data_IF_631053137861
#
_entry.id   IF_631053137861
#
_cell.length_a   1.000
_cell.length_b   1.000
_cell.length_c   1.000
_cell.angle_alpha   90.00
_cell.angle_beta   90.00
_cell.angle_gamma   90.00
#
_symmetry.space_group_name_H-M   'P 1'
#
loop_
_entity.id
_entity.type
_entity.pdbx_description
1 polymer ?
#
# COMPACT_ATOMS: atom_id res chain seq x y z
N UNK A 1 27.33 -61.85 33.10
CA UNK A 1 26.56 -60.89 33.67
C UNK A 1 26.62 -59.77 32.48
N UNK A 2 26.02 -59.27 31.43
CA UNK A 2 26.05 -58.03 31.07
C UNK A 2 25.26 -57.18 31.65
N UNK A 3 25.37 -55.98 31.65
CA UNK A 3 24.73 -54.53 30.66
C UNK A 3 24.97 -53.59 31.11
N UNK A 4 25.70 -53.23 29.69
CA UNK A 4 25.15 -52.15 29.04
C UNK A 4 25.42 -50.34 30.00
N UNK A 5 26.02 -49.57 29.66
CA UNK A 5 26.47 -47.97 29.63
C UNK A 5 25.34 -47.44 28.59
N UNK A 6 24.18 -46.99 28.89
CA UNK A 6 22.89 -46.10 28.53
C UNK A 6 23.81 -44.76 28.13
N UNK A 7 24.21 -44.61 26.90
CA UNK A 7 24.70 -43.04 26.05
C UNK A 7 22.96 -42.74 25.65
N UNK A 8 22.22 -41.60 26.45
CA UNK A 8 21.14 -41.03 25.97
C UNK A 8 21.34 -39.66 26.21
N UNK A 9 22.08 -38.45 25.11
CA UNK A 9 21.49 -39.09 23.72
C UNK A 9 20.98 -37.22 23.73
N UNK A 10 22.02 -36.36 23.68
CA UNK A 10 21.34 -35.00 23.12
C UNK A 10 20.21 -35.16 22.48
N UNK A 11 19.45 -34.34 22.54
CA UNK A 11 18.03 -33.73 21.66
C UNK A 11 17.80 -32.16 22.27
N UNK A 12 18.96 -31.31 22.48
CA UNK A 12 18.59 -29.98 22.21
C UNK A 12 18.28 -29.97 20.72
N UNK A 13 16.44 -29.75 20.40
CA UNK A 13 15.49 -29.31 19.62
C UNK A 13 15.79 -27.80 19.25
N UNK A 14 17.13 -27.55 18.66
CA UNK A 14 17.15 -26.27 18.30
C UNK A 14 15.92 -25.56 17.04
N UNK A 15 14.93 -25.29 17.70
CA UNK A 15 14.17 -24.31 17.03
C UNK A 15 14.39 -23.39 16.49
N UNK A 16 15.07 -23.27 15.35
CA UNK A 16 15.04 -22.73 14.24
C UNK A 16 13.80 -22.58 13.69
N UNK A 17 12.75 -22.01 14.37
CA UNK A 17 11.71 -21.46 13.72
C UNK A 17 11.74 -20.53 12.44
N UNK A 18 11.96 -20.78 11.24
CA UNK A 18 11.77 -19.89 10.08
C UNK A 18 11.56 -18.54 10.29
N UNK A 19 12.60 -17.59 10.49
CA UNK A 19 12.63 -16.45 10.21
C UNK A 19 12.56 -15.93 8.58
N UNK A 20 12.22 -16.58 7.78
CA UNK A 20 12.58 -16.34 6.56
C UNK A 20 11.60 -15.30 6.31
N UNK A 21 10.18 -15.17 7.07
CA UNK A 21 9.10 -14.06 6.01
C UNK A 21 9.35 -12.77 7.20
N UNK A 22 10.63 -12.81 7.63
CA UNK A 22 10.71 -10.74 8.41
C UNK A 22 11.65 -10.25 7.52
N UNK A 23 12.10 -10.66 6.47
CA UNK A 23 13.32 -10.42 5.40
C UNK A 23 12.21 -9.63 4.29
N UNK A 24 11.59 -10.41 4.05
CA UNK A 24 10.48 -9.93 2.92
C UNK A 24 9.94 -8.48 3.03
N UNK A 25 9.23 -8.59 4.13
CA UNK A 25 7.78 -7.40 5.01
C UNK A 25 9.18 -6.52 4.97
N UNK A 26 10.61 -5.95 5.05
CA UNK A 26 11.01 -4.51 5.23
C UNK A 26 10.89 -3.79 4.51
N UNK A 27 10.67 -2.69 4.74
CA UNK A 27 10.70 -0.91 3.77
C UNK A 27 11.05 -1.07 2.06
N UNK A 28 12.65 -1.89 2.03
CA UNK A 28 13.16 -2.17 1.12
C UNK A 28 12.62 -3.20 0.21
N UNK A 29 12.40 -4.67 0.59
CA UNK A 29 11.42 -5.60 0.34
C UNK A 29 10.07 -5.39 -0.17
N UNK A 30 9.09 -4.87 0.57
CA UNK A 30 8.15 -4.31 -0.05
C UNK A 30 7.59 -3.94 -0.78
N UNK A 31 9.36 -2.53 -1.32
CA UNK A 31 9.42 -1.58 -2.61
C UNK A 31 9.23 -2.46 -3.47
N UNK A 32 10.40 -3.61 -3.35
CA UNK A 32 10.72 -4.76 -4.57
C UNK A 32 9.13 -5.54 -4.86
N UNK A 33 8.29 -5.67 -3.84
CA UNK A 33 7.71 -6.27 -4.09
C UNK A 33 6.30 -5.44 -5.31
N UNK A 34 5.98 -3.99 -4.31
CA UNK A 34 5.63 -3.32 -5.50
C UNK A 34 5.82 -2.75 -6.40
N UNK A 35 7.18 -3.16 -6.78
CA UNK A 35 7.43 -2.77 -8.13
C UNK A 35 7.73 -3.98 -9.03
N UNK A 36 7.41 -4.89 -8.33
CA UNK A 36 7.18 -6.33 -9.49
C UNK A 36 5.69 -6.50 -9.50
N UNK A 37 4.73 -6.08 -8.88
CA UNK A 37 3.36 -5.93 -9.13
C UNK A 37 3.41 -4.96 -10.11
N UNK A 38 3.90 -3.55 -9.75
CA UNK A 38 3.91 -2.64 -11.12
C UNK A 38 3.77 -3.15 -12.50
N UNK A 39 5.22 -3.72 -12.62
CA UNK A 39 5.82 -4.69 -14.01
C UNK A 39 4.90 -5.22 -13.92
N UNK A 40 4.34 -6.02 -13.36
CA UNK A 40 3.39 -7.39 -14.03
C UNK A 40 1.86 -6.75 -14.21
N UNK A 41 1.54 -5.61 -13.64
CA UNK A 41 0.36 -4.66 -14.24
C UNK A 41 0.84 -4.04 -15.57
N UNK A 42 1.68 -3.57 -16.05
CA UNK A 42 2.46 -3.13 -17.01
C UNK A 42 2.42 -3.87 -18.09
N UNK A 43 2.90 -5.22 -17.66
CA UNK A 43 3.09 -6.92 -18.62
C UNK A 43 1.79 -7.00 -19.18
N UNK A 44 0.48 -6.83 -17.96
CA UNK A 44 -0.70 -7.21 -18.26
C UNK A 44 -1.87 -6.27 -18.87
N UNK A 45 -0.90 -4.99 -19.15
CA UNK A 45 -2.14 -3.87 -20.14
C UNK A 45 -1.65 -3.80 -21.33
N UNK A 46 -1.89 -5.03 -21.92
CA UNK A 46 -2.52 -4.85 -23.24
C UNK A 46 -3.60 -4.17 -23.80
N UNK A 47 -4.44 -4.25 -22.56
CA UNK A 47 -6.00 -3.96 -22.79
C UNK A 47 -6.75 -2.60 -21.47
N UNK A 48 -6.60 -1.79 -22.03
CA UNK A 48 -7.92 -0.70 -21.62
C UNK A 48 -9.21 -1.29 -21.26
N UNK A 49 -9.68 -1.25 -19.78
CA UNK A 49 -10.85 -1.67 -19.32
C UNK A 49 -11.65 -0.23 -19.00
N UNK A 50 -12.69 0.25 -19.47
CA UNK A 50 -13.86 1.08 -19.00
C UNK A 50 -14.38 0.50 -17.75
N UNK A 51 -14.89 1.04 -16.61
CA UNK A 51 -16.02 1.50 -16.25
C UNK A 51 -16.33 2.09 -14.48
N UNK A 52 -16.90 2.79 -14.57
CA UNK A 52 -18.02 3.44 -13.22
C UNK A 52 -18.71 4.38 -12.99
N UNK A 53 -20.11 4.07 -13.05
CA UNK A 53 -21.22 5.25 -12.63
C UNK A 53 -21.49 6.44 -12.84
N UNK A 54 -22.48 6.85 -13.11
CA UNK A 54 -22.77 8.31 -13.64
C UNK A 54 -23.12 9.48 -12.46
N UNK A 55 -22.97 8.67 -10.66
CA UNK A 55 -23.65 10.24 -10.06
C UNK A 55 -22.60 10.32 -8.70
N UNK A 56 -21.35 9.40 -9.22
CA UNK A 56 -19.75 9.99 -8.93
C UNK A 56 -19.01 9.25 -9.73
N UNK A 57 -18.23 9.58 -10.18
CA UNK A 57 -17.05 9.41 -11.33
C UNK A 57 -16.09 8.05 -10.22
N UNK A 58 -16.41 7.46 -9.48
CA UNK A 58 -15.68 6.64 -8.90
C UNK A 58 -15.11 4.87 -9.86
N UNK A 59 -14.03 4.88 -10.17
CA UNK A 59 -13.42 4.15 -11.26
C UNK A 59 -12.74 3.37 -9.83
N UNK A 60 -13.74 1.80 -9.98
CA UNK A 60 -12.49 0.94 -8.90
C UNK A 60 -12.00 -0.22 -10.27
N UNK A 61 -10.89 -0.81 -9.43
CA UNK A 61 -10.22 -1.55 -10.56
C UNK A 61 -9.57 -2.69 -9.56
N UNK A 62 -9.73 -3.81 -9.60
CA UNK A 62 -8.50 -4.83 -8.95
C UNK A 62 -8.30 -5.84 -10.31
N UNK A 63 -7.21 -6.09 -9.27
CA UNK A 63 -6.30 -7.39 -10.24
C UNK A 63 -5.79 -7.99 -9.00
N UNK A 64 -5.61 -8.93 -10.32
CA UNK A 64 -5.51 -10.71 -9.02
C UNK A 64 -4.36 -11.69 -9.76
N UNK A 65 -3.62 -12.02 -8.83
CA UNK A 65 -2.25 -13.29 -9.61
C UNK A 65 -2.94 -14.77 -9.05
N UNK A 66 -3.17 -15.21 -10.38
CA UNK A 66 -4.59 -16.85 -9.28
C UNK A 66 -5.69 -16.13 -9.17
N UNK A 67 -5.79 -16.82 -7.79
CA UNK A 67 -6.98 -16.41 -7.02
C UNK A 67 -6.46 -15.23 -5.75
N UNK A 68 -5.27 -14.69 -5.70
CA UNK A 68 -4.86 -13.75 -5.06
C UNK A 68 -4.96 -12.67 -5.17
N UNK A 69 -5.84 -11.51 -4.19
CA UNK A 69 -5.75 -9.90 -4.69
C UNK A 69 -4.54 -9.62 -4.85
N UNK A 70 -3.69 -8.61 -5.64
CA UNK A 70 -2.39 -8.22 -5.46
C UNK A 70 -2.47 -7.07 -5.55
N UNK A 71 -3.56 -5.96 -6.17
CA UNK A 71 -3.64 -4.78 -6.42
C UNK A 71 -4.96 -3.58 -6.48
N UNK A 72 -5.49 -3.05 -5.97
CA UNK A 72 -6.58 -2.22 -6.38
C UNK A 72 -6.14 -0.66 -7.04
N UNK A 73 -6.81 -0.15 -7.48
CA UNK A 73 -7.03 1.57 -8.05
C UNK A 73 -8.31 1.71 -7.99
N UNK A 74 -8.85 2.62 -7.19
CA UNK A 74 -9.95 3.63 -7.03
C UNK A 74 -9.62 5.13 -7.67
N UNK A 75 -10.35 5.58 -8.33
CA UNK A 75 -10.41 6.98 -8.86
C UNK A 75 -11.67 7.63 -8.74
N UNK A 76 -11.74 8.87 -7.93
CA UNK A 76 -12.89 9.89 -7.84
C UNK A 76 -12.75 10.97 -8.63
N UNK A 77 -13.53 11.46 -9.15
CA UNK A 77 -13.88 12.62 -10.01
C UNK A 77 -15.15 13.10 -9.34
N UNK A 78 -14.59 14.43 -8.47
CA UNK A 78 -15.74 14.93 -7.78
C UNK A 78 -16.62 15.81 -8.86
N UNK A 79 -17.64 16.80 -8.95
CA UNK A 79 -18.26 17.58 -9.70
C UNK A 79 -17.36 19.14 -9.35
N UNK A 80 -16.80 19.45 -8.45
CA UNK A 80 -16.28 20.50 -8.38
C UNK A 80 -14.50 19.75 -8.90
N UNK A 81 -13.90 20.79 -9.17
CA UNK A 81 -12.02 20.04 -10.28
C UNK A 81 -11.65 19.79 -8.98
N UNK A 82 -12.04 18.60 -8.81
CA UNK A 82 -11.05 17.61 -7.39
C UNK A 82 -10.91 16.20 -7.85
N UNK A 83 -9.79 15.81 -8.21
CA UNK A 83 -9.57 14.27 -8.64
C UNK A 83 -9.25 13.63 -7.05
N UNK A 84 -9.53 12.49 -6.71
CA UNK A 84 -8.59 11.35 -6.09
C UNK A 84 -8.79 10.36 -6.43
N UNK A 85 -7.47 9.75 -6.20
CA UNK A 85 -7.20 8.30 -5.96
C UNK A 85 -6.46 7.59 -5.64
N UNK A 86 -6.99 6.39 -4.75
CA UNK A 86 -6.05 5.64 -4.07
C UNK A 86 -5.58 4.20 -4.57
N UNK A 87 -4.32 3.83 -4.55
CA UNK A 87 -3.74 2.66 -5.05
C UNK A 87 -3.84 1.61 -3.62
N UNK A 88 -3.75 0.63 -3.84
CA UNK A 88 -4.14 -0.54 -2.85
C UNK A 88 -2.96 -1.44 -3.44
N UNK A 89 -1.83 -1.73 -2.78
CA UNK A 89 -1.00 -2.97 -2.90
C UNK A 89 -1.27 -4.56 -1.87
N UNK A 90 -1.09 -5.68 -2.65
CA UNK A 90 -1.07 -6.84 -1.41
C UNK A 90 -0.61 -7.24 -1.44
N UNK A 91 -0.14 -8.39 -0.32
CA UNK A 91 0.03 -9.54 -0.33
C UNK A 91 -0.04 -10.69 0.55
N UNK A 92 -0.24 -11.93 0.10
CA UNK A 92 -0.27 -12.93 1.24
C UNK A 92 -1.83 -12.18 1.96
N UNK A 93 -3.00 -11.88 1.24
CA UNK A 93 -4.14 -10.76 1.61
C UNK A 93 -4.09 -9.69 3.00
N UNK A 94 -2.94 -9.25 2.69
CA UNK A 94 -2.36 -8.19 3.54
C UNK A 94 -2.16 -6.80 3.01
N UNK A 95 -2.38 -5.60 3.26
CA UNK A 95 -2.08 -4.69 2.57
C UNK A 95 -0.75 -3.67 3.13
N UNK A 96 0.50 -3.94 2.15
CA UNK A 96 1.68 -3.96 1.77
C UNK A 96 1.82 -2.47 1.67
N UNK A 97 1.13 -1.81 0.65
CA UNK A 97 1.46 -0.17 0.43
C UNK A 97 -0.05 0.84 0.02
N UNK A 98 -0.13 1.56 0.20
CA UNK A 98 -1.57 2.58 -0.10
C UNK A 98 -0.40 3.66 -0.74
N UNK A 99 -1.05 4.14 -1.60
CA UNK A 99 -0.37 5.60 -2.16
C UNK A 99 -1.67 6.41 -2.95
N UNK A 100 -2.41 7.45 -1.99
CA UNK A 100 -3.29 8.63 -1.90
C UNK A 100 -3.29 9.78 -2.72
N UNK A 101 -3.70 9.62 -3.66
CA UNK A 101 -3.33 10.93 -4.37
C UNK A 101 -4.75 11.79 -4.33
N UNK A 102 -4.65 13.11 -3.97
CA UNK A 102 -6.02 14.33 -3.91
C UNK A 102 -5.39 15.86 -4.76
N UNK A 103 -6.02 16.25 -5.49
CA UNK A 103 -6.03 17.60 -6.46
C UNK A 103 -7.09 18.10 -5.68
N UNK A 104 -7.00 19.26 -5.10
CA UNK A 104 -7.97 20.21 -4.57
C UNK A 104 -7.26 21.46 -4.92
N UNK A 105 -8.79 22.71 -4.87
CA UNK A 105 -8.00 24.31 -5.07
C UNK A 105 -8.41 24.51 -4.14
N UNK A 106 -7.31 25.36 -3.34
CA UNK A 106 -7.36 26.63 -2.67
C UNK A 106 -7.34 28.10 -2.96
N UNK A 107 -8.64 28.75 -2.43
CA UNK A 107 -8.72 29.89 -2.89
C UNK A 107 -7.76 30.94 -2.74
N UNK A 108 -6.96 31.72 -3.57
CA UNK A 108 -6.08 32.40 -3.29
C UNK A 108 -6.58 33.60 -3.20
N UNK A 109 -6.67 34.34 -1.66
CA UNK A 109 -7.45 35.23 -0.89
C UNK A 109 -6.50 36.55 -1.50
N UNK A 110 -5.33 36.61 -2.42
CA UNK A 110 -5.14 37.88 -2.98
C UNK A 110 -5.04 37.91 -4.37
N UNK A 111 -5.51 37.00 -5.15
CA UNK A 111 -5.31 37.14 -6.47
C UNK A 111 -7.08 36.89 -6.90
N UNK A 112 -8.27 36.32 -6.12
CA UNK A 112 -8.98 35.53 -6.72
C UNK A 112 -9.37 34.51 -7.23
N UNK A 113 -8.18 34.04 -7.58
CA UNK A 113 -7.92 32.82 -8.66
C UNK A 113 -7.81 31.48 -7.64
N UNK A 114 -8.46 30.56 -7.93
CA UNK A 114 -8.16 29.33 -7.14
C UNK A 114 -6.83 28.40 -7.68
N UNK A 115 -6.08 28.21 -6.18
CA UNK A 115 -4.77 27.38 -6.86
C UNK A 115 -5.07 25.68 -6.31
N UNK A 116 -4.64 25.29 -7.51
CA UNK A 116 -4.99 23.61 -7.66
C UNK A 116 -3.60 23.28 -6.78
N UNK A 117 -3.50 22.51 -6.07
CA UNK A 117 -3.14 22.11 -5.06
C UNK A 117 -3.38 20.22 -4.89
N UNK A 118 -1.66 19.76 -5.14
CA UNK A 118 -1.65 18.38 -5.62
C UNK A 118 -1.06 17.78 -3.95
N UNK A 119 -1.97 17.09 -3.16
CA UNK A 119 -1.49 16.21 -2.49
C UNK A 119 -1.25 14.63 -2.64
N UNK A 120 -0.02 14.46 -2.39
CA UNK A 120 0.49 12.76 -2.12
C UNK A 120 0.28 12.35 -1.07
N UNK A 121 0.34 11.27 -0.61
CA UNK A 121 0.06 10.50 0.71
C UNK A 121 -0.13 9.46 0.24
N UNK A 122 1.35 8.35 0.97
CA UNK A 122 1.98 6.82 0.84
C UNK A 122 2.06 6.16 2.12
N UNK A 123 2.01 5.14 2.40
CA UNK A 123 2.02 4.41 3.51
C UNK A 123 2.84 3.49 2.73
N UNK A 124 3.66 2.43 3.73
CA UNK A 124 3.92 0.98 3.78
C UNK A 124 3.80 0.37 5.22
N UNK A 125 3.19 -0.34 5.02
CA UNK A 125 2.70 -1.37 6.46
C UNK A 125 3.09 -3.22 5.94
N UNK A 126 3.78 -3.14 7.64
CA UNK A 126 4.19 -5.10 7.46
C UNK A 126 2.83 -5.31 7.76
N UNK A 127 2.83 -7.08 7.52
CA UNK A 127 1.75 -7.98 7.48
C UNK A 127 0.77 -8.24 8.49
N UNK A 128 1.60 -7.36 9.84
CA UNK A 128 1.13 -6.93 11.38
C UNK A 128 0.33 -5.63 11.63
N UNK A 129 0.46 -4.82 10.35
CA UNK A 129 -0.39 -3.59 10.11
C UNK A 129 0.49 -2.54 10.61
N UNK A 130 1.69 -2.88 11.34
CA UNK A 130 2.61 -2.23 11.79
C UNK A 130 3.36 -0.73 10.38
N UNK A 131 2.83 0.60 10.63
CA UNK A 131 3.86 1.38 9.67
C UNK A 131 4.88 1.26 9.75
N UNK A 132 5.28 1.25 8.43
CA UNK A 132 6.78 1.12 8.66
C UNK A 132 7.58 2.43 8.20
N UNK A 133 6.39 3.09 6.90
CA UNK A 133 7.32 4.34 6.50
C UNK A 133 5.73 5.12 5.99
N UNK A 134 5.72 6.39 6.41
CA UNK A 134 5.02 7.68 5.27
C UNK A 134 5.61 8.83 4.89
N UNK A 135 4.97 9.18 4.04
CA UNK A 135 5.15 10.68 3.34
C UNK A 135 3.90 11.36 2.98
N UNK A 136 4.03 12.25 3.33
CA UNK A 136 3.18 13.22 2.67
C UNK A 136 3.92 14.32 1.90
N UNK A 137 3.48 14.48 0.29
CA UNK A 137 4.26 15.39 -0.38
C UNK A 137 2.86 16.49 -0.76
N UNK A 138 2.94 17.89 -0.57
CA UNK A 138 1.86 19.16 -0.93
C UNK A 138 2.67 19.13 -2.13
N UNK A 139 2.37 19.32 -3.20
CA UNK A 139 3.24 20.11 -4.43
C UNK A 139 4.57 19.13 -4.50
N UNK A 140 4.49 18.33 -4.72
CA UNK A 140 6.08 17.60 -4.40
C UNK A 140 6.84 18.05 -3.22
N UNK A 141 6.47 18.62 -2.05
CA UNK A 141 7.47 19.05 -0.97
C UNK A 141 6.72 18.53 0.02
N UNK A 142 8.07 17.52 0.63
CA UNK A 142 7.60 17.04 1.56
C UNK A 142 6.94 17.97 2.88
N UNK A 143 6.14 17.34 3.08
CA UNK A 143 5.18 18.31 4.62
C UNK A 143 4.30 17.43 5.91
N UNK A 144 4.31 17.84 6.92
CA UNK A 144 4.18 17.04 7.89
C UNK A 144 2.70 16.64 7.57
N UNK A 145 2.66 15.33 8.06
CA UNK A 145 0.78 14.81 8.34
C UNK A 145 0.08 15.44 9.71
N UNK A 146 -1.26 15.81 8.83
CA UNK A 146 -2.14 16.40 10.46
C UNK A 146 -2.19 14.79 11.21
N UNK A 147 -3.07 15.28 12.50
CA UNK A 147 -3.68 13.74 13.30
C UNK A 147 -4.60 13.61 12.57
N UNK A 148 -5.75 14.31 12.14
CA UNK A 148 -7.14 14.07 11.29
C UNK A 148 -6.35 13.04 10.06
N UNK A 149 -5.65 13.66 9.22
CA UNK A 149 -5.08 12.97 8.49
C UNK A 149 -4.59 11.35 8.45
N UNK A 150 -3.98 11.61 9.40
CA UNK A 150 -3.30 9.90 10.44
C UNK A 150 -4.38 8.98 10.95
N UNK A 151 -5.33 9.39 11.23
CA UNK A 151 -6.74 8.93 11.50
C UNK A 151 -7.49 7.98 10.09
N UNK A 152 -7.42 9.42 8.96
CA UNK A 152 -7.86 8.64 7.96
C UNK A 152 -7.43 7.42 7.25
N UNK A 153 -6.05 7.49 7.41
CA UNK A 153 -5.27 6.68 6.94
C UNK A 153 -5.15 5.47 7.52
N UNK A 154 -5.39 5.41 9.12
CA UNK A 154 -5.86 4.17 10.03
C UNK A 154 -6.74 3.67 9.35
N UNK A 155 -7.73 4.62 9.04
CA UNK A 155 -9.18 3.76 8.63
C UNK A 155 -9.40 2.56 7.33
N UNK A 156 -8.11 2.93 6.47
CA UNK A 156 -7.35 2.32 5.29
C UNK A 156 -6.95 1.04 5.76
N UNK A 157 -6.13 0.61 6.44
CA UNK A 157 -5.28 -0.54 7.04
C UNK A 157 -6.26 -1.04 7.84
#
# INVERSE_FOLDING_TARGET
MKKTIFASGSLIILFFVNSCGSREYTEDGIKEIVEEINVNLEQAVGEKFNWGSPEAYSLFRAYFYGDELIFINESYTYKIPAEASNRYYFKDGNILHIKSKKIGYVQNNESGKGKKVKTTLEFYSDPDENILLYDKLANNQRTTLSNEEAEEIFRHV
#
